data_IF_020290413622
#
_entry.id   IF_020290413622
#
_cell.length_a   1.000
_cell.length_b   1.000
_cell.length_c   1.000
_cell.angle_alpha   90.00
_cell.angle_beta   90.00
_cell.angle_gamma   90.00
#
_symmetry.space_group_name_H-M   'P 1'
#
loop_
_entity.id
_entity.type
_entity.pdbx_description
1 polymer ?
#
# COMPACT_ATOMS: atom_id res chain seq x y z
N UNK A 1 -12.18 -2.75 6.13
CA UNK A 1 -12.24 -4.03 7.01
C UNK A 1 -11.64 -3.76 7.51
N UNK A 2 -11.59 -4.12 9.12
CA UNK A 2 -10.10 -3.90 9.86
C UNK A 2 -9.32 -5.06 9.67
N UNK A 3 -7.95 -4.83 9.35
CA UNK A 3 -6.85 -5.66 9.33
C UNK A 3 -6.37 -6.28 10.51
N UNK A 4 -6.57 -7.59 10.85
CA UNK A 4 -6.63 -8.13 12.27
C UNK A 4 -5.18 -8.26 12.47
N UNK A 5 -4.58 -7.68 13.31
CA UNK A 5 -2.96 -7.78 13.52
C UNK A 5 -2.90 -7.88 15.39
N UNK A 6 -1.79 -8.12 15.61
CA UNK A 6 -1.52 -8.21 17.09
C UNK A 6 -1.20 -7.42 17.69
N UNK A 7 -0.32 -6.62 16.95
CA UNK A 7 0.39 -5.15 17.12
C UNK A 7 -0.02 -3.56 16.82
N UNK A 8 -0.75 -3.86 15.82
CA UNK A 8 -1.54 -2.69 14.85
C UNK A 8 -3.20 -2.46 15.44
N UNK A 9 -3.53 -1.66 15.77
CA UNK A 9 -4.61 -1.33 16.69
C UNK A 9 -5.70 -0.73 15.52
N UNK A 10 -6.55 -0.88 15.37
CA UNK A 10 -7.68 -0.08 14.47
C UNK A 10 -7.01 -0.14 12.52
N UNK A 11 -6.01 -0.83 12.13
CA UNK A 11 -5.30 -1.17 11.10
C UNK A 11 -6.22 -1.04 10.02
N UNK A 12 -6.28 -0.25 8.95
CA UNK A 12 -6.83 -0.55 7.64
C UNK A 12 -6.17 -0.53 6.84
N UNK A 13 -6.16 -1.00 5.55
CA UNK A 13 -5.63 -1.69 4.16
C UNK A 13 -6.24 -1.14 3.34
N UNK A 14 -6.15 0.18 2.37
CA UNK A 14 -6.64 0.19 0.99
C UNK A 14 -5.98 -0.65 -0.04
N UNK A 15 -7.07 -1.38 -0.61
CA UNK A 15 -6.80 -2.03 -1.89
C UNK A 15 -6.41 -1.80 -3.11
N UNK A 16 -8.20 -1.19 -3.46
CA UNK A 16 -7.88 -0.56 -4.94
C UNK A 16 -8.20 0.81 -5.14
N UNK A 17 -8.41 1.69 -5.71
CA UNK A 17 -8.62 2.95 -6.05
C UNK A 17 -9.67 3.05 -7.35
N UNK A 18 -10.59 2.76 -7.82
CA UNK A 18 -10.56 2.47 -9.40
C UNK A 18 -11.33 4.11 -9.58
N UNK A 19 -10.67 5.05 -10.69
CA UNK A 19 -11.26 5.66 -11.52
C UNK A 19 -11.76 5.74 -12.38
N UNK A 20 -13.21 6.52 -13.52
CA UNK A 20 -13.35 6.15 -14.61
C UNK A 20 -12.55 6.28 -15.08
N UNK A 21 -12.49 5.89 -16.54
CA UNK A 21 -11.72 6.00 -17.80
C UNK A 21 -11.49 7.53 -18.19
N UNK A 22 -12.65 8.35 -18.27
CA UNK A 22 -12.85 9.74 -18.82
C UNK A 22 -11.81 10.78 -17.82
N UNK A 23 -11.96 10.07 -16.32
CA UNK A 23 -11.50 10.95 -15.04
C UNK A 23 -9.96 10.23 -14.70
N UNK A 24 -9.33 9.24 -15.62
CA UNK A 24 -7.86 9.11 -15.45
C UNK A 24 -6.98 10.44 -15.69
N UNK A 25 -5.86 10.11 -15.66
CA UNK A 25 -4.71 10.93 -15.35
C UNK A 25 -4.97 12.43 -14.76
N UNK A 26 -5.86 13.54 -14.67
CA UNK A 26 -6.47 14.03 -13.54
C UNK A 26 -5.66 14.58 -11.97
N UNK A 27 -5.49 12.84 -11.84
CA UNK A 27 -5.00 13.11 -10.21
C UNK A 27 -6.29 12.58 -9.22
N UNK A 28 -7.15 12.41 -9.91
CA UNK A 28 -8.63 12.33 -8.66
C UNK A 28 -7.87 11.07 -7.65
N UNK A 29 -7.62 10.02 -8.36
CA UNK A 29 -7.33 8.76 -7.41
C UNK A 29 -6.62 9.04 -6.21
N UNK A 30 -5.78 9.89 -6.58
CA UNK A 30 -4.83 10.48 -5.56
C UNK A 30 -5.78 11.46 -4.30
N UNK A 31 -6.10 12.58 -4.95
CA UNK A 31 -6.64 13.06 -3.86
C UNK A 31 -7.99 12.65 -2.88
N UNK A 32 -9.01 11.56 -3.96
CA UNK A 32 -9.94 10.68 -2.80
C UNK A 32 -9.11 9.92 -2.11
N UNK A 33 -7.77 9.41 -2.33
CA UNK A 33 -7.31 8.37 -1.20
C UNK A 33 -7.00 9.63 -0.29
N UNK A 34 -6.13 10.08 -0.29
CA UNK A 34 -5.85 11.32 0.48
C UNK A 34 -6.62 11.63 1.54
N UNK A 35 -8.05 12.24 0.97
CA UNK A 35 -9.22 12.91 1.99
C UNK A 35 -10.02 11.13 2.95
N UNK A 36 -9.63 9.65 1.63
CA UNK A 36 -10.60 9.22 2.71
C UNK A 36 -9.35 8.57 4.07
N UNK A 37 -8.08 8.23 3.25
CA UNK A 37 -6.86 8.77 4.36
C UNK A 37 -6.75 9.25 5.90
N UNK A 38 -7.33 10.86 5.62
CA UNK A 38 -7.37 11.91 6.39
C UNK A 38 -8.44 11.39 7.42
N UNK A 39 -9.80 11.15 6.43
CA UNK A 39 -10.95 10.69 7.31
C UNK A 39 -11.03 9.41 8.26
N UNK A 40 -10.14 8.63 8.26
CA UNK A 40 -10.21 7.25 8.75
C UNK A 40 -8.81 7.94 9.96
N UNK A 41 -7.76 8.79 9.64
CA UNK A 41 -6.91 8.82 10.35
C UNK A 41 -7.47 9.49 11.57
N UNK A 42 -8.62 10.55 11.60
CA UNK A 42 -9.08 11.58 12.02
C UNK A 42 -9.97 10.46 12.81
N UNK A 43 -10.78 9.18 12.47
CA UNK A 43 -11.38 8.21 13.69
C UNK A 43 -10.90 7.14 14.32
N UNK A 44 -9.09 7.49 14.33
CA UNK A 44 -8.34 7.21 15.16
C UNK A 44 -7.97 5.51 14.12
N UNK A 45 -8.00 5.05 13.11
CA UNK A 45 -7.56 4.00 12.39
C UNK A 45 -6.39 4.26 12.08
N UNK A 46 -5.46 3.40 11.77
CA UNK A 46 -4.15 3.26 11.50
C UNK A 46 -4.10 2.92 9.78
N UNK A 47 -3.61 3.69 8.73
CA UNK A 47 -4.33 3.28 7.31
C UNK A 47 -3.13 2.83 7.05
N UNK A 48 -3.09 2.03 5.68
CA UNK A 48 -1.99 0.81 5.37
C UNK A 48 -2.43 0.96 3.62
N UNK A 49 -0.83 1.06 3.09
CA UNK A 49 -1.41 0.94 1.51
C UNK A 49 0.25 0.30 0.71
N UNK A 50 -0.62 -0.72 -0.23
CA UNK A 50 0.34 -1.90 -0.59
C UNK A 50 0.36 -1.45 -2.48
N UNK A 51 1.29 -1.30 -2.63
CA UNK A 51 1.49 -0.82 -4.51
C UNK A 51 2.80 -1.10 -4.81
N UNK A 52 2.64 -1.51 -6.45
CA UNK A 52 3.46 -2.13 -7.39
C UNK A 52 3.47 -1.14 -8.86
N UNK A 53 2.38 -0.15 -8.72
CA UNK A 53 2.13 0.41 -9.87
C UNK A 53 3.19 2.06 -9.77
N UNK A 54 3.77 1.89 -10.81
CA UNK A 54 4.64 2.96 -10.54
C UNK A 54 4.40 4.37 -10.26
N UNK A 55 3.79 4.94 -10.97
CA UNK A 55 2.88 6.15 -10.69
C UNK A 55 2.54 6.21 -9.90
N UNK A 56 1.96 5.28 -8.66
CA UNK A 56 1.29 5.44 -7.35
C UNK A 56 2.43 5.31 -6.48
N UNK A 57 3.24 4.93 -6.92
CA UNK A 57 4.67 5.23 -5.76
C UNK A 57 5.15 5.96 -6.38
N UNK A 58 5.51 7.01 -7.10
CA UNK A 58 5.89 7.96 -7.30
C UNK A 58 4.70 9.60 -6.45
N UNK A 59 3.54 9.37 -6.78
CA UNK A 59 2.97 9.92 -6.00
C UNK A 59 2.77 9.85 -5.04
N UNK A 60 2.79 8.58 -3.86
CA UNK A 60 3.13 8.31 -2.35
C UNK A 60 4.06 9.10 -1.99
N UNK A 61 5.61 8.63 -2.74
CA UNK A 61 6.79 9.59 -2.67
C UNK A 61 7.15 10.39 -2.58
N UNK A 62 6.03 11.41 -3.44
CA UNK A 62 6.37 12.79 -3.40
C UNK A 62 5.26 13.32 -1.93
N UNK A 63 4.23 12.71 -1.90
CA UNK A 63 3.60 13.28 -1.05
C UNK A 63 4.40 13.51 0.77
N UNK A 64 4.13 14.39 1.29
CA UNK A 64 4.29 14.50 2.79
C UNK A 64 3.75 13.93 4.02
N UNK A 65 2.09 13.29 3.26
CA UNK A 65 1.90 12.19 4.28
C UNK A 65 2.09 10.90 4.34
N UNK A 66 2.72 10.73 3.31
CA UNK A 66 2.93 8.66 3.40
C UNK A 66 4.10 9.05 4.01
N UNK A 67 4.49 7.55 4.47
CA UNK A 67 6.02 7.11 4.90
C UNK A 67 5.94 6.15 3.99
N UNK A 68 6.69 5.47 3.51
CA UNK A 68 7.41 4.41 3.44
C UNK A 68 7.77 3.33 4.31
N UNK A 69 6.65 2.15 4.60
CA UNK A 69 7.79 1.33 5.61
C UNK A 69 8.04 -0.13 5.04
N UNK A 70 8.05 -0.37 3.74
CA UNK A 70 8.71 -1.56 2.43
C UNK A 70 9.14 -0.91 1.41
N UNK A 71 9.89 -1.20 0.90
CA UNK A 71 10.23 -1.11 -0.69
C UNK A 71 11.42 -1.86 -0.90
N UNK A 72 11.02 -3.02 -1.62
CA UNK A 72 11.32 -4.35 -2.37
C UNK A 72 10.62 -5.19 -2.88
N UNK A 73 11.53 -7.09 -2.71
CA UNK A 73 10.82 -7.77 -3.48
C UNK A 73 10.91 -9.10 -2.60
N UNK A 74 9.94 -9.85 -2.39
CA UNK A 74 9.55 -11.10 -1.77
C UNK A 74 10.69 -12.00 -2.10
N UNK A 75 11.35 -12.38 -0.90
CA UNK A 75 12.85 -13.35 -0.95
C UNK A 75 11.82 -14.63 -1.47
N UNK A 76 12.74 -14.89 -2.46
CA UNK A 76 12.61 -16.89 -2.28
C UNK A 76 12.67 -17.27 -1.02
N UNK A 77 11.86 -18.28 -0.83
CA UNK A 77 11.54 -18.93 0.03
C UNK A 77 12.81 -20.20 -0.39
N UNK A 78 13.90 -20.59 0.01
CA UNK A 78 15.22 -21.42 -0.03
C UNK A 78 15.00 -22.89 0.66
N UNK A 79 13.75 -22.87 2.07
CA UNK A 79 13.80 -24.07 2.32
C UNK A 79 12.48 -24.52 2.09
N UNK A 80 11.83 -24.17 0.93
CA UNK A 80 9.96 -24.41 0.41
C UNK A 80 10.37 -25.94 0.06
N UNK A 81 9.78 -27.03 0.89
CA UNK A 81 8.86 -27.89 0.28
C UNK A 81 8.90 -28.56 -1.68
N UNK A 82 8.51 -29.37 -1.98
CA UNK A 82 8.16 -29.08 -3.32
C UNK A 82 6.81 -28.55 -3.97
N UNK A 83 5.79 -28.77 -2.91
CA UNK A 83 4.56 -28.00 -2.54
C UNK A 83 4.68 -26.60 -2.57
N UNK A 84 5.94 -25.76 -1.80
CA UNK A 84 6.00 -24.42 -1.60
C UNK A 84 6.78 -23.86 -2.30
N UNK A 85 7.21 -24.55 -3.68
CA UNK A 85 8.26 -24.50 -4.61
C UNK A 85 7.10 -24.11 -5.89
N UNK A 86 5.98 -24.15 -6.31
CA UNK A 86 4.78 -24.04 -6.86
C UNK A 86 4.43 -22.49 -6.50
N UNK A 87 4.28 -22.08 -5.16
CA UNK A 87 3.87 -20.84 -4.44
C UNK A 87 5.14 -19.46 -4.77
N UNK A 88 6.16 -19.89 -5.01
CA UNK A 88 7.51 -18.80 -5.62
C UNK A 88 6.54 -18.53 -6.77
N UNK A 89 6.41 -19.59 -7.55
CA UNK A 89 5.61 -18.83 -9.07
C UNK A 89 4.69 -17.66 -9.42
N UNK A 90 3.81 -17.44 -7.76
CA UNK A 90 2.76 -17.23 -7.86
C UNK A 90 2.95 -16.02 -6.69
N UNK A 91 3.84 -15.69 -5.81
CA UNK A 91 4.24 -14.18 -5.33
C UNK A 91 4.94 -13.20 -6.35
N UNK A 92 4.89 -12.22 -5.75
CA UNK A 92 5.54 -10.86 -5.89
C UNK A 92 6.69 -10.57 -6.46
N UNK A 93 7.66 -12.22 -6.03
CA UNK A 93 9.04 -11.61 -6.75
C UNK A 93 9.48 -11.60 -7.79
N UNK A 94 8.67 -11.06 -9.13
CA UNK A 94 9.46 -10.96 -10.33
C UNK A 94 8.86 -8.92 -10.48
N UNK A 95 7.96 -8.92 -8.94
CA UNK A 95 7.81 -7.03 -9.11
C UNK A 95 8.18 -6.65 -7.80
N UNK A 96 8.52 -5.12 -8.31
CA UNK A 96 8.70 -4.41 -6.82
C UNK A 96 7.42 -3.95 -6.13
N UNK A 97 7.53 -4.19 -4.65
CA UNK A 97 5.97 -4.28 -3.83
C UNK A 97 6.49 -3.00 -2.99
N UNK A 98 5.83 -1.99 -2.74
CA UNK A 98 6.12 -0.90 -1.21
C UNK A 98 4.92 -1.11 -0.72
N UNK A 99 5.00 -1.08 0.64
CA UNK A 99 4.27 -0.73 1.41
C UNK A 99 4.26 0.77 2.03
N UNK A 100 3.24 1.76 2.10
CA UNK A 100 2.91 2.67 3.15
C UNK A 100 2.11 2.96 4.03
N UNK A 101 2.87 3.97 5.07
CA UNK A 101 1.42 4.50 6.21
C UNK A 101 1.17 5.71 6.10
N UNK A 102 -0.22 5.94 6.05
CA UNK A 102 -0.30 7.24 6.21
C UNK A 102 -0.01 7.99 7.74
N UNK A 103 0.13 9.30 7.70
CA UNK A 103 1.06 9.58 8.33
C UNK A 103 0.99 11.32 7.83
N UNK A 104 -0.06 11.86 8.47
CA UNK A 104 -0.18 13.28 8.22
C UNK A 104 0.86 14.37 8.69
N UNK A 105 1.49 15.17 7.81
CA UNK A 105 2.32 16.05 8.54
C UNK A 105 3.52 15.55 9.12
N UNK A 106 3.67 14.42 8.94
CA UNK A 106 4.93 13.64 9.55
C UNK A 106 6.18 13.12 8.08
N UNK A 107 5.85 13.37 6.88
CA UNK A 107 6.63 13.21 5.83
C UNK A 107 7.44 14.61 5.74
N UNK A 108 8.85 14.50 6.42
CA UNK A 108 10.19 15.34 5.88
C UNK A 108 11.01 14.11 6.68
#
# INVERSE_FOLDING_TARGET
MAFPHAHIKNGVRLHRTVVLPAFQGIGLGGILTKHIADMYHRSGHALFTTTTHPARIRQLSKSPDWICTHKGRVSANTTATAKGASFNKSNSRGRITTSWKYAPGKGK
#
